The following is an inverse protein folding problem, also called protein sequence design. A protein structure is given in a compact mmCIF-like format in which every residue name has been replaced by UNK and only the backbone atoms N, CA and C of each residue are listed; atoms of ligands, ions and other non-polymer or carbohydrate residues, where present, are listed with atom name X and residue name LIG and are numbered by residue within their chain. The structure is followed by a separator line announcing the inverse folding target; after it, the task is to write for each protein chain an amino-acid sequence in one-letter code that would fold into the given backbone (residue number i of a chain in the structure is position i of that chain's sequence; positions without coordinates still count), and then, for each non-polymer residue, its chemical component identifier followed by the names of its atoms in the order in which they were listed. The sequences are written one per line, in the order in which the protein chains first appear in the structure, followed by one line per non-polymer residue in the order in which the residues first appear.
data_IF_138195837463
#
_entry.id   IF_138195837463
#
_cell.length_a   1.000
_cell.length_b   1.000
_cell.length_c   1.000
_cell.angle_alpha   90.00
_cell.angle_beta   90.00
_cell.angle_gamma   90.00
#
_symmetry.space_group_name_H-M   'P 1'
#
loop_
_entity.id
_entity.type
_entity.pdbx_description
1 polymer ?
#
# COMPACT_ATOMS: atom_id res chain seq x y z
N UNK A 1 4.69 -7.99 2.52
CA UNK A 1 4.76 -8.50 4.42
C UNK A 1 3.66 -7.43 5.49
N UNK A 2 2.26 -8.63 5.73
CA UNK A 2 1.77 -7.52 6.47
C UNK A 2 1.91 -7.82 8.38
N UNK A 3 1.28 -6.58 9.18
CA UNK A 3 1.08 -6.82 10.09
C UNK A 3 -0.42 -7.57 10.42
N UNK A 4 -0.82 -8.38 11.19
CA UNK A 4 -2.20 -8.56 11.81
C UNK A 4 -2.23 -8.25 13.44
N UNK A 5 -3.50 -7.38 13.42
CA UNK A 5 -3.79 -7.36 15.66
C UNK A 5 -5.20 -8.60 15.60
N UNK A 6 -5.50 -9.14 14.82
CA UNK A 6 -6.73 -9.39 14.97
C UNK A 6 -6.69 -10.56 15.55
N UNK A 7 -7.86 -11.21 16.76
CA UNK A 7 -7.47 -12.29 17.19
C UNK A 7 -8.77 -12.91 17.50
N UNK A 8 -9.50 -13.57 17.01
CA UNK A 8 -10.73 -14.47 16.86
C UNK A 8 -10.68 -15.04 18.37
N UNK A 9 -11.77 -15.74 18.68
CA UNK A 9 -12.02 -16.31 19.69
C UNK A 9 -10.97 -18.08 19.73
N UNK A 10 -10.24 -17.77 20.45
CA UNK A 10 -9.10 -18.72 20.27
C UNK A 10 -7.70 -18.57 20.71
N UNK A 11 -6.84 -19.69 21.25
CA UNK A 11 -5.70 -19.46 22.37
C UNK A 11 -4.77 -18.83 21.70
N UNK A 12 -4.53 -18.67 20.15
CA UNK A 12 -3.87 -17.74 19.75
C UNK A 12 -4.06 -16.52 18.64
N UNK A 13 -3.24 -15.58 19.02
CA UNK A 13 -3.64 -14.01 18.48
C UNK A 13 -2.96 -14.34 16.67
N UNK A 14 -3.45 -13.92 15.80
CA UNK A 14 -2.91 -14.17 14.44
C UNK A 14 -1.71 -13.50 14.82
N UNK A 15 -1.06 -13.20 13.32
CA UNK A 15 0.16 -12.94 13.11
C UNK A 15 0.45 -13.01 11.85
N UNK A 16 1.00 -11.60 11.17
CA UNK A 16 1.05 -11.50 9.60
C UNK A 16 2.01 -11.78 9.29
N UNK A 17 1.80 -12.20 7.50
CA UNK A 17 2.83 -12.38 6.74
C UNK A 17 3.09 -12.22 5.69
N UNK A 18 3.66 -12.63 4.51
CA UNK A 18 3.87 -12.23 2.99
C UNK A 18 2.10 -11.63 2.09
N UNK A 19 2.83 -11.58 1.80
CA UNK A 19 1.33 -11.24 0.54
C UNK A 19 1.74 -12.60 -0.34
N UNK A 20 0.42 -13.14 -0.37
CA UNK A 20 0.26 -14.32 -1.75
C UNK A 20 0.42 -14.13 -2.83
N UNK A 21 -0.59 -13.32 -2.94
CA UNK A 21 -0.73 -12.50 -4.40
C UNK A 21 -0.42 -11.52 -5.00
N UNK A 22 -0.78 -11.04 -6.23
CA UNK A 22 -0.83 -9.51 -7.10
C UNK A 22 -0.61 -9.68 -8.21
N UNK A 23 -0.48 -8.85 -9.03
CA UNK A 23 -0.48 -8.76 -10.54
C UNK A 23 0.75 -9.70 -11.09
N UNK A 24 0.18 -10.98 -11.78
CA UNK A 24 1.14 -11.47 -12.21
C UNK A 24 2.27 -10.82 -13.78
N UNK A 25 1.66 -9.98 -14.13
CA UNK A 25 2.72 -9.32 -15.55
C UNK A 25 2.84 -7.95 -15.14
N UNK A 26 2.73 -7.58 -13.99
CA UNK A 26 3.31 -6.41 -13.80
C UNK A 26 3.99 -6.70 -12.64
N UNK A 27 5.38 -6.67 -12.35
CA UNK A 27 6.34 -6.67 -11.73
C UNK A 27 7.45 -5.39 -11.33
N UNK A 28 7.28 -5.26 -9.60
CA UNK A 28 7.97 -4.48 -9.08
C UNK A 28 9.37 -4.87 -7.82
N UNK A 29 10.29 -4.62 -8.54
CA UNK A 29 11.50 -5.39 -7.61
C UNK A 29 11.74 -6.81 -8.45
N UNK A 30 11.33 -7.16 -9.28
CA UNK A 30 11.19 -8.98 -9.31
C UNK A 30 9.99 -9.56 -8.91
N UNK A 31 8.76 -9.13 -8.38
CA UNK A 31 8.05 -9.41 -7.37
C UNK A 31 6.51 -9.24 -8.13
N UNK A 32 5.15 -10.04 -8.25
CA UNK A 32 4.07 -9.22 -8.58
C UNK A 32 3.62 -8.10 -8.34
N UNK A 33 2.98 -7.14 -8.18
CA UNK A 33 2.37 -5.98 -7.45
C UNK A 33 1.66 -6.34 -6.59
N UNK A 34 1.20 -6.16 -5.17
CA UNK A 34 0.14 -6.23 -4.63
C UNK A 34 -1.14 -5.35 -4.60
N UNK A 35 -2.14 -5.43 -4.66
CA UNK A 35 -3.20 -4.23 -5.00
C UNK A 35 -4.54 -4.84 -3.71
N UNK A 36 -5.22 -4.00 -4.04
CA UNK A 36 -6.52 -4.08 -3.10
C UNK A 36 -7.36 -5.69 -3.79
N UNK A 37 -7.50 -6.41 -2.30
CA UNK A 37 -8.07 -7.14 -2.75
C UNK A 37 -7.17 -8.62 -2.76
N UNK A 38 -6.24 -8.54 -3.05
CA UNK A 38 -4.68 -9.75 -2.97
C UNK A 38 -4.70 -9.90 -1.67
N UNK A 39 -4.46 -11.31 -1.36
CA UNK A 39 -4.35 -12.12 -0.33
C UNK A 39 -2.99 -11.81 0.34
N UNK A 40 -3.01 -11.91 1.77
CA UNK A 40 -1.45 -12.77 2.91
C UNK A 40 -1.93 -13.70 3.47
N UNK A 41 -0.54 -14.34 4.15
CA UNK A 41 -0.61 -15.09 4.48
C UNK A 41 -1.09 -14.80 5.99
N UNK A 42 -1.51 -15.49 6.91
CA UNK A 42 -1.61 -15.47 8.39
C UNK A 42 -1.57 -16.65 8.82
N UNK A 43 -1.53 -16.43 9.95
CA UNK A 43 -1.24 -17.75 11.26
C UNK A 43 -2.84 -17.01 11.62
N UNK A 44 -4.15 -18.13 10.53
CA UNK A 44 -5.15 -17.75 11.23
C UNK A 44 -6.24 -17.64 10.04
N UNK A 45 -7.13 -17.46 9.50
CA UNK A 45 -7.47 -17.19 8.13
C UNK A 45 -6.66 -16.32 7.11
N UNK A 46 -6.57 -16.28 5.86
CA UNK A 46 -5.92 -15.64 5.35
C UNK A 46 -6.41 -14.11 5.09
N UNK A 47 -5.76 -12.93 5.49
CA UNK A 47 -5.90 -11.55 4.99
C UNK A 47 -6.19 -11.04 3.87
N UNK A 48 -6.73 -9.79 3.73
CA UNK A 48 -6.72 -9.25 2.71
C UNK A 48 -6.18 -7.61 2.67
N UNK A 49 -5.61 -7.34 2.02
CA UNK A 49 -5.21 -6.17 1.55
C UNK A 49 -6.42 -5.23 1.03
N UNK A 50 -7.02 -4.40 2.19
CA UNK A 50 -8.27 -3.29 1.82
C UNK A 50 -8.77 -1.97 1.40
N UNK A 51 -7.65 -1.60 1.30
CA UNK A 51 -7.13 -0.17 1.06
C UNK A 51 -6.17 0.13 -0.13
N UNK A 52 -5.80 0.71 -0.96
CA UNK A 52 -4.79 1.15 -1.98
C UNK A 52 -4.25 1.90 -2.62
N UNK A 53 -3.60 2.83 -3.05
CA UNK A 53 -3.34 4.35 -3.87
C UNK A 53 -4.59 4.47 -5.09
N UNK A 54 -5.11 5.55 -4.91
CA UNK A 54 -6.63 5.22 -5.82
C UNK A 54 -5.84 6.11 -7.06
N UNK A 55 -4.84 6.77 -7.23
CA UNK A 55 -4.35 7.48 -8.62
C UNK A 55 -3.30 6.14 -9.05
N UNK A 56 -2.50 4.92 -8.58
CA UNK A 56 -2.03 4.21 -9.49
C UNK A 56 -2.50 2.46 -9.48
N UNK A 57 -2.99 2.23 -10.83
CA UNK A 57 -3.69 0.96 -11.37
C UNK A 57 -3.32 0.29 -11.61
N UNK A 58 -3.01 -1.00 -11.21
CA UNK A 58 -2.34 -2.26 -11.51
C UNK A 58 -3.53 -3.40 -12.00
N UNK A 59 -3.03 -3.94 -12.85
CA UNK A 59 -4.60 -4.51 -13.53
C UNK A 59 -5.72 -4.34 -13.11
N UNK A 60 -6.14 -3.17 -13.15
CA UNK A 60 -7.94 -2.66 -12.93
C UNK A 60 -7.73 -2.83 -11.63
N UNK A 61 -6.89 -2.67 -10.68
CA UNK A 61 -7.16 -2.49 -9.18
C UNK A 61 -6.42 -1.72 -8.55
N UNK A 62 -6.35 -0.71 -7.25
CA UNK A 62 -5.78 0.03 -6.71
C UNK A 62 -3.99 -0.34 -6.15
N UNK A 63 -3.28 0.12 -6.40
CA UNK A 63 -1.96 -0.67 -6.34
C UNK A 63 -1.90 -0.44 -4.62
N UNK A 64 -1.07 -1.49 -3.91
CA UNK A 64 -0.90 -1.70 -2.54
C UNK A 64 0.68 -1.02 -2.29
N UNK A 65 0.66 -0.35 -1.00
CA UNK A 65 1.73 0.67 -0.85
C UNK A 65 1.81 0.33 0.72
N UNK A 66 3.44 0.31 1.06
CA UNK A 66 3.73 0.48 2.80
C UNK A 66 2.68 1.42 3.62
N UNK A 67 2.11 0.38 4.15
CA UNK A 67 1.40 1.55 5.32
C UNK A 67 -0.15 1.27 5.12
N UNK A 68 -0.69 0.92 3.86
CA UNK A 68 -2.05 0.52 3.23
C UNK A 68 -2.45 -0.76 4.09
N UNK A 69 -3.68 -0.09 4.83
CA UNK A 69 -4.64 -0.99 5.41
C UNK A 69 -4.77 -2.70 4.99
N UNK A 70 -5.12 -3.85 6.08
CA UNK A 70 -5.38 -5.15 5.85
C UNK A 70 -7.15 -5.52 6.44
N UNK A 71 -7.62 -6.44 5.39
CA UNK A 71 -9.23 -6.78 6.06
C UNK A 71 -9.05 -7.11 7.65
N UNK A 72 -8.40 -7.91 8.28
CA UNK A 72 -7.65 -7.53 9.95
C UNK A 72 -7.41 -6.61 10.81
N UNK A 73 -7.51 -5.41 10.02
CA UNK A 73 -6.90 -4.36 10.72
C UNK A 73 -5.82 -3.62 11.15
N UNK A 74 -4.47 -4.22 10.36
CA UNK A 74 -3.40 -4.51 10.18
C UNK A 74 -2.84 -3.50 8.91
N UNK A 75 -1.94 -3.45 8.71
CA UNK A 75 -1.12 -3.06 7.93
C UNK A 75 -0.18 -3.47 7.16
N UNK A 76 0.36 -3.01 5.60
CA UNK A 76 1.38 -3.93 5.01
C UNK A 76 2.66 -2.89 5.49
N UNK A 77 3.48 -4.10 5.91
CA UNK A 77 4.93 -3.38 6.39
C UNK A 77 6.09 -4.04 5.04
N UNK A 78 6.05 -4.26 3.98
CA UNK A 78 6.92 -4.42 3.47
C UNK A 78 6.65 -4.65 2.01
N UNK A 79 7.43 -3.69 1.11
CA UNK A 79 6.97 -3.22 -0.40
C UNK A 79 8.86 -3.32 -0.91
N UNK A 80 8.84 -3.02 -1.88
CA UNK A 80 10.26 -2.40 -3.00
C UNK A 80 10.96 -1.57 -2.36
N UNK A 81 12.05 -1.29 -1.97
CA UNK A 81 12.90 0.02 -0.91
C UNK A 81 13.21 0.89 -2.21
N UNK A 82 13.22 0.60 -3.50
CA UNK A 82 13.81 1.12 -4.05
C UNK A 82 12.56 1.81 -5.55
N UNK A 83 11.23 1.71 -4.82
CA UNK A 83 10.05 2.12 -5.61
C UNK A 83 8.68 2.77 -4.46
N UNK A 84 8.58 3.62 -5.35
CA UNK A 84 7.41 4.35 -4.57
C UNK A 84 6.46 4.94 -5.37
N UNK A 85 5.23 4.41 -4.87
CA UNK A 85 3.93 4.73 -5.74
C UNK A 85 3.30 6.09 -5.21
N UNK A 86 2.30 6.08 -6.60
CA UNK A 86 1.13 7.11 -5.51
C UNK A 86 1.65 8.87 -5.88
N UNK A 87 1.16 9.84 -4.99
CA UNK A 87 1.03 11.13 -4.83
C UNK A 87 2.72 11.55 -4.12
N UNK A 88 3.59 12.25 -4.66
CA UNK A 88 4.31 12.71 -3.86
C UNK A 88 3.96 13.58 -2.65
N UNK A 89 5.07 14.03 -1.82
CA UNK A 89 4.35 15.18 -0.81
C UNK A 89 4.20 16.71 -1.43
N UNK A 90 5.13 16.61 -2.74
CA UNK A 90 5.52 17.88 -3.12
C UNK A 90 3.77 18.11 -4.66
N UNK A 91 3.15 17.01 -4.42
CA UNK A 91 2.06 17.53 -5.47
C UNK A 91 0.98 17.85 -4.66
N UNK A 92 0.74 17.25 -3.45
CA UNK A 92 0.09 17.57 -2.25
C UNK A 92 0.33 18.70 -2.31
N UNK A 93 1.19 19.58 -1.92
CA UNK A 93 1.58 21.14 -1.88
C UNK A 93 1.18 21.67 -3.36
N UNK A 94 1.33 21.12 -4.30
CA UNK A 94 0.82 22.03 -5.92
C UNK A 94 -0.42 21.63 -5.90
N UNK A 95 -1.28 20.97 -5.53
CA UNK A 95 -2.50 20.70 -5.11
C UNK A 95 -3.27 21.54 -4.51
N UNK A 96 -2.51 22.29 -3.28
CA UNK A 96 -3.28 23.02 -2.29
C UNK A 96 -2.68 24.10 -2.53
N UNK A 97 -2.08 24.50 -2.91
CA UNK A 97 -1.27 25.55 -3.79
C UNK A 97 -2.09 26.00 -5.03
N UNK A 98 -2.41 25.12 -6.15
CA UNK A 98 -3.37 25.45 -6.93
C UNK A 98 -5.23 25.81 -6.51
N UNK A 99 -5.37 25.64 -5.47
CA UNK A 99 -6.59 25.10 -5.23
C UNK A 99 -6.56 26.70 -4.06
N UNK A 100 -5.99 27.35 -3.42
CA UNK A 100 -5.89 28.15 -2.80
C UNK A 100 -5.51 29.38 -3.17
N UNK A 101 -4.86 29.27 -4.43
CA UNK A 101 -4.21 30.51 -5.54
C UNK A 101 -2.81 30.72 -4.90
N UNK A 102 -2.04 30.13 -4.53
CA UNK A 102 -1.08 30.70 -3.51
C UNK A 102 0.18 30.51 -4.50
N UNK A 103 0.71 31.47 -4.85
CA UNK A 103 2.27 31.22 -5.64
C UNK A 103 2.85 30.21 -5.36
N UNK A 104 3.36 29.59 -6.02
CA UNK A 104 4.10 28.08 -5.66
C UNK A 104 5.94 28.83 -6.48
N UNK A 105 6.96 28.76 -5.67
CA UNK A 105 8.28 29.65 -5.72
C UNK A 105 9.03 28.14 -5.73
N UNK A 106 9.26 27.44 -6.48
CA UNK A 106 10.55 26.58 -6.13
C UNK A 106 11.88 27.77 -5.96
N UNK A 107 12.60 27.68 -4.89
CA UNK A 107 14.02 27.99 -4.79
C UNK A 107 15.03 27.40 -6.18
N UNK A 108 15.17 28.13 -7.49
CA UNK A 108 16.02 27.47 -8.12
C UNK A 108 17.41 26.74 -7.22
N UNK A 109 17.70 25.70 -7.69
CA UNK A 109 18.95 25.35 -7.05
C UNK A 109 19.38 25.17 -5.62
N UNK A 110 19.07 24.22 -4.87
CA UNK A 110 20.20 23.61 -4.07
C UNK A 110 20.39 22.37 -4.22
#
# INVERSE_FOLDING_TARGET
MHTCPKSEPGPVPHVGGPVSAGEPTVLIGYMPAARVGDMAVCVGPPDSISQGEPTVIIGGKLAARLGDPTSHGGVVVAGCPTVLIGVPAQSKCMADASSGGAPFVTKAGA
#
